data_IF_063483903876
#
_entry.id   IF_063483903876
#
_cell.length_a   1.000
_cell.length_b   1.000
_cell.length_c   1.000
_cell.angle_alpha   90.00
_cell.angle_beta   90.00
_cell.angle_gamma   90.00
#
_symmetry.space_group_name_H-M   'P 1'
#
loop_
_entity.id
_entity.type
_entity.pdbx_description
1 polymer ?
#
# COMPACT_ATOMS: atom_id res chain seq x y z
N UNK A 1 21.47 3.69 -5.66
CA UNK A 1 20.72 4.42 -4.17
C UNK A 1 19.92 3.94 -3.96
N UNK A 2 18.88 3.24 -4.47
CA UNK A 2 17.98 2.97 -3.91
C UNK A 2 18.33 0.94 -3.04
N UNK A 3 19.26 0.17 -3.15
CA UNK A 3 19.65 -0.75 -2.98
C UNK A 3 19.93 -0.21 -1.38
N UNK A 4 20.90 0.62 -1.54
CA UNK A 4 21.46 1.20 -0.39
C UNK A 4 20.33 1.72 0.65
N UNK A 5 19.42 2.33 0.17
CA UNK A 5 18.51 2.99 1.12
C UNK A 5 17.54 1.84 1.58
N UNK A 6 17.28 0.47 0.88
CA UNK A 6 17.27 -0.60 1.89
C UNK A 6 17.76 -1.59 2.73
N UNK A 7 19.19 -0.92 2.78
CA UNK A 7 20.44 -1.53 3.81
C UNK A 7 20.53 -0.49 5.11
N UNK A 8 19.77 1.31 4.75
CA UNK A 8 19.87 1.52 5.64
C UNK A 8 18.42 1.36 6.43
N UNK A 9 17.36 0.75 5.71
CA UNK A 9 16.12 0.79 6.74
C UNK A 9 15.03 -0.62 6.62
N UNK A 10 16.52 -1.95 6.92
CA UNK A 10 15.65 -3.02 7.20
C UNK A 10 14.72 -3.31 8.03
N UNK A 11 14.05 -2.75 9.08
CA UNK A 11 12.81 -2.62 9.71
C UNK A 11 12.08 -2.13 8.51
N UNK A 12 11.78 -1.26 8.21
CA UNK A 12 10.53 -0.72 7.21
C UNK A 12 10.83 -1.74 6.34
N UNK A 13 11.87 -2.58 5.47
CA UNK A 13 11.92 -2.47 4.06
C UNK A 13 10.83 -4.37 4.04
N UNK A 14 11.96 -5.07 4.80
CA UNK A 14 11.12 -6.61 4.92
C UNK A 14 10.75 -6.82 6.31
N UNK A 15 11.37 -6.48 7.88
CA UNK A 15 11.34 -6.91 9.53
C UNK A 15 10.04 -6.59 9.22
N UNK A 16 9.46 -6.10 9.55
CA UNK A 16 8.26 -5.63 9.65
C UNK A 16 6.70 -6.09 8.76
N UNK A 17 6.72 -6.10 7.39
CA UNK A 17 6.19 -7.03 6.59
C UNK A 17 5.81 -8.38 7.00
N UNK A 18 7.54 -9.17 6.80
CA UNK A 18 7.48 -10.49 7.44
C UNK A 18 7.36 -10.78 8.82
N UNK A 19 7.39 -10.21 9.29
CA UNK A 19 6.91 -10.03 11.33
C UNK A 19 5.30 -9.95 10.83
N UNK A 20 5.09 -8.94 10.40
CA UNK A 20 3.46 -8.87 10.23
C UNK A 20 2.98 -10.27 9.38
N UNK A 21 3.08 -10.40 8.25
CA UNK A 21 2.97 -11.81 7.54
C UNK A 21 2.82 -13.00 8.49
N UNK A 22 3.91 -13.37 9.02
CA UNK A 22 4.00 -14.08 10.24
C UNK A 22 3.13 -14.59 10.92
N UNK A 23 3.12 -12.96 11.51
CA UNK A 23 1.64 -13.38 12.75
C UNK A 23 0.54 -13.75 12.25
N UNK A 24 -0.05 -13.50 11.01
CA UNK A 24 -1.49 -13.46 10.39
C UNK A 24 -1.28 -14.87 10.51
N UNK A 25 0.01 -15.61 9.64
CA UNK A 25 -0.06 -17.15 9.20
C UNK A 25 -0.21 -17.88 10.56
N UNK A 26 0.49 -17.85 11.30
CA UNK A 26 0.24 -18.01 12.54
C UNK A 26 -1.55 -18.16 13.51
N UNK A 27 -2.05 -16.84 13.56
CA UNK A 27 -3.57 -16.66 13.39
C UNK A 27 -4.19 -17.61 13.20
N UNK A 28 -3.93 -17.51 11.86
CA UNK A 28 -4.71 -18.44 11.10
C UNK A 28 -4.65 -19.55 10.70
N UNK A 29 -2.97 -20.64 11.27
CA UNK A 29 -3.02 -22.02 11.93
C UNK A 29 -3.94 -22.16 12.92
N UNK A 30 -3.67 -21.31 14.52
CA UNK A 30 -4.63 -21.27 15.18
C UNK A 30 -5.92 -21.09 15.19
N UNK A 31 -6.83 -20.96 14.11
CA UNK A 31 -8.10 -20.70 13.71
C UNK A 31 -8.95 -21.75 13.48
N UNK A 32 -7.65 -22.23 12.19
CA UNK A 32 -8.19 -23.98 11.72
C UNK A 32 -8.10 -24.51 12.68
N UNK A 33 -7.03 -25.09 13.85
CA UNK A 33 -7.08 -25.99 14.92
C UNK A 33 -7.96 -25.44 15.77
N UNK A 34 -8.74 -24.64 16.10
CA UNK A 34 -9.14 -24.29 17.15
C UNK A 34 -11.00 -24.66 16.38
N UNK A 35 -10.77 -24.22 15.43
CA UNK A 35 -12.55 -24.45 14.60
C UNK A 35 -12.71 -26.15 14.41
N UNK A 36 -11.79 -26.66 14.38
CA UNK A 36 -11.83 -28.49 13.95
C UNK A 36 -11.88 -28.32 15.76
N UNK A 37 -11.73 -27.98 16.27
CA UNK A 37 -11.76 -28.89 17.97
C UNK A 37 -13.26 -28.24 18.49
N UNK A 38 -13.67 -27.32 18.21
CA UNK A 38 -15.27 -26.17 18.92
C UNK A 38 -15.97 -26.82 17.32
N UNK A 39 -15.73 -27.22 16.29
CA UNK A 39 -16.59 -28.41 15.34
C UNK A 39 -16.97 -29.94 15.89
N UNK A 40 -16.21 -30.33 16.80
CA UNK A 40 -15.58 -31.48 17.06
C UNK A 40 -16.33 -31.61 18.45
N UNK A 41 -16.11 -30.87 19.06
CA UNK A 41 -16.86 -30.37 20.53
C UNK A 41 -19.12 -30.77 20.17
N UNK A 42 -19.03 -30.12 19.35
CA UNK A 42 -20.51 -29.73 18.68
C UNK A 42 -20.97 -30.48 17.61
N UNK A 43 -20.21 -31.69 17.75
CA UNK A 43 -20.19 -32.78 16.30
C UNK A 43 -21.62 -33.38 16.39
N UNK A 44 -22.56 -32.85 16.33
CA UNK A 44 -24.22 -33.26 16.57
C UNK A 44 -24.81 -32.50 15.10
N UNK A 45 -24.51 -31.75 14.77
CA UNK A 45 -25.31 -30.87 13.96
C UNK A 45 -24.69 -29.86 13.60
N UNK A 46 -23.51 -29.74 12.37
CA UNK A 46 -23.01 -28.64 12.04
C UNK A 46 -23.78 -28.65 10.43
N UNK A 47 -24.25 -29.82 10.10
CA UNK A 47 -25.04 -29.37 8.94
C UNK A 47 -26.23 -28.22 9.30
N UNK A 48 -26.94 -28.63 10.56
CA UNK A 48 -28.12 -27.86 11.07
C UNK A 48 -27.66 -26.45 11.31
N UNK A 49 -26.47 -25.94 11.81
CA UNK A 49 -25.65 -25.18 12.41
C UNK A 49 -25.97 -23.90 10.88
N UNK A 50 -25.50 -24.57 9.88
CA UNK A 50 -24.66 -23.93 8.47
C UNK A 50 -26.61 -23.16 8.08
N UNK A 51 -27.35 -24.45 8.24
CA UNK A 51 -28.87 -24.12 7.52
C UNK A 51 -29.75 -23.00 8.46
N UNK A 52 -29.53 -22.94 9.69
CA UNK A 52 -29.99 -21.98 10.80
C UNK A 52 -29.52 -20.75 10.58
N UNK A 53 -28.39 -20.40 10.00
CA UNK A 53 -28.05 -19.11 10.02
C UNK A 53 -28.29 -18.75 8.49
N UNK A 54 -29.19 -19.26 7.35
CA UNK A 54 -29.63 -18.77 6.46
C UNK A 54 -28.30 -18.59 5.40
N UNK A 55 -27.53 -19.44 5.38
CA UNK A 55 -26.48 -19.19 4.59
C UNK A 55 -26.25 -20.98 4.09
N UNK A 56 -27.58 -21.07 2.86
CA UNK A 56 -27.18 -22.18 1.57
C UNK A 56 -26.07 -21.76 1.23
N UNK A 57 -24.28 -21.71 1.96
CA UNK A 57 -23.56 -22.18 1.37
C UNK A 57 -23.73 -23.20 0.94
N UNK A 58 -23.55 -23.55 -0.78
CA UNK A 58 -23.11 -24.53 -1.10
C UNK A 58 -21.61 -24.95 -0.98
N UNK A 59 -21.25 -25.68 -0.37
CA UNK A 59 -19.85 -26.32 0.62
C UNK A 59 -19.28 -26.39 -0.83
N UNK A 60 -19.60 -26.91 -2.06
CA UNK A 60 -18.92 -26.92 -3.25
C UNK A 60 -17.99 -25.32 -3.55
N UNK A 61 -19.16 -24.74 -2.79
CA UNK A 61 -18.00 -22.88 -3.50
C UNK A 61 -17.13 -22.26 -2.24
N UNK A 62 -16.57 -23.15 -1.41
CA UNK A 62 -16.07 -22.60 -0.74
C UNK A 62 -14.27 -21.83 -1.09
N UNK A 63 -14.33 -22.70 -2.34
CA UNK A 63 -12.94 -22.41 -2.63
C UNK A 63 -12.46 -20.81 -3.25
N UNK A 64 -13.87 -20.00 -3.23
CA UNK A 64 -13.62 -18.62 -3.56
C UNK A 64 -13.48 -17.56 -2.81
N UNK A 65 -14.04 -17.87 -1.42
CA UNK A 65 -14.42 -16.90 0.05
C UNK A 65 -13.24 -17.34 0.47
N UNK A 66 -12.33 -18.48 0.35
CA UNK A 66 -10.72 -18.69 1.29
C UNK A 66 -10.28 -17.76 0.16
N UNK A 67 -10.10 -17.95 -1.25
CA UNK A 67 -9.33 -17.33 -2.17
C UNK A 67 -9.32 -15.83 -1.55
N UNK A 68 -10.54 -15.24 -1.76
CA UNK A 68 -11.21 -13.66 -1.36
C UNK A 68 -9.90 -13.34 -0.15
N UNK A 69 -10.18 -14.32 0.83
CA UNK A 69 -9.67 -13.46 2.31
C UNK A 69 -8.23 -13.47 1.94
N UNK A 70 -6.88 -14.36 1.16
CA UNK A 70 -6.06 -14.21 0.53
C UNK A 70 -5.76 -13.37 0.18
N UNK A 71 -6.46 -12.63 -0.92
CA UNK A 71 -6.38 -11.36 -2.04
C UNK A 71 -6.38 -10.21 -1.15
N UNK A 72 -7.75 -10.43 -0.21
CA UNK A 72 -7.62 -9.10 0.98
C UNK A 72 -6.26 -8.94 1.96
N UNK A 73 -5.73 -10.00 2.36
CA UNK A 73 -4.43 -10.19 2.69
C UNK A 73 -3.53 -9.24 2.02
N UNK A 74 -3.15 -9.91 0.99
CA UNK A 74 -2.28 -8.96 -0.13
C UNK A 74 -3.09 -7.87 -0.35
N UNK A 75 -4.00 -7.22 -0.74
CA UNK A 75 -4.39 -6.15 -0.65
C UNK A 75 -3.74 -4.85 0.50
N UNK A 76 -4.25 -5.49 1.33
CA UNK A 76 -3.96 -4.96 3.11
C UNK A 76 -2.49 -4.69 2.82
N UNK A 77 -1.54 -5.95 2.48
CA UNK A 77 -0.84 -5.27 2.63
C UNK A 77 -0.14 -4.34 1.89
N UNK A 78 -0.06 -4.34 0.72
CA UNK A 78 -0.36 -3.14 -0.47
C UNK A 78 -0.29 -2.15 0.28
N UNK A 79 -1.82 -1.81 0.86
CA UNK A 79 -2.05 -0.56 1.69
C UNK A 79 -0.92 -0.40 2.50
N UNK A 80 -0.66 -0.85 3.07
CA UNK A 80 0.32 -0.87 4.26
C UNK A 80 1.37 -0.11 3.79
N UNK A 81 1.91 -0.47 2.50
CA UNK A 81 3.02 -0.49 1.96
C UNK A 81 2.64 1.00 1.25
N UNK A 82 2.05 1.39 0.60
CA UNK A 82 1.51 3.00 0.71
C UNK A 82 1.71 3.80 1.88
N UNK A 83 0.99 3.12 2.72
CA UNK A 83 1.27 4.29 3.92
C UNK A 83 2.85 4.28 4.55
N UNK A 84 3.77 3.22 4.66
CA UNK A 84 5.28 2.95 5.59
C UNK A 84 5.80 3.82 4.37
N UNK A 85 5.79 3.57 2.65
CA UNK A 85 6.44 4.42 1.64
C UNK A 85 5.81 5.97 1.92
N UNK A 86 4.62 6.11 1.95
CA UNK A 86 4.34 7.76 2.81
C UNK A 86 5.25 8.08 3.44
N UNK A 87 4.89 7.21 4.55
CA UNK A 87 5.76 7.78 5.95
C UNK A 87 6.99 8.01 5.72
N UNK A 88 7.74 7.43 4.72
CA UNK A 88 9.30 7.13 4.79
C UNK A 88 9.55 8.52 3.80
N UNK A 89 9.26 8.74 2.44
CA UNK A 89 8.93 10.03 1.67
C UNK A 89 8.69 11.30 2.76
N UNK A 90 7.64 11.36 3.50
CA UNK A 90 7.51 12.28 4.34
C UNK A 90 8.89 12.46 5.32
N UNK A 91 9.43 11.89 5.79
CA UNK A 91 10.65 11.72 6.61
C UNK A 91 12.33 12.13 5.98
N UNK A 92 12.12 11.60 4.75
CA UNK A 92 13.32 11.40 4.26
C UNK A 92 14.27 12.40 3.91
N UNK A 93 13.52 13.49 2.75
CA UNK A 93 14.67 14.84 3.19
C UNK A 93 14.37 15.65 4.38
N UNK A 94 13.57 15.30 5.29
CA UNK A 94 13.13 16.51 6.59
C UNK A 94 14.63 15.95 7.53
N UNK A 95 14.67 14.35 7.49
CA UNK A 95 16.08 13.59 8.42
C UNK A 95 17.16 13.94 8.21
N UNK A 96 17.59 14.25 7.02
CA UNK A 96 18.72 14.72 6.61
C UNK A 96 19.22 15.91 6.90
N UNK A 97 18.13 16.88 6.81
CA UNK A 97 18.19 18.28 7.14
C UNK A 97 18.70 18.56 8.78
N UNK A 98 17.54 17.79 9.74
CA UNK A 98 17.47 17.46 10.82
C UNK A 98 18.73 17.08 11.67
N UNK A 99 19.45 16.06 11.01
CA UNK A 99 20.48 15.53 11.30
C UNK A 99 21.71 15.82 10.94
N UNK A 100 21.99 17.24 10.07
CA UNK A 100 22.91 17.58 9.47
C UNK A 100 23.94 16.52 8.24
N UNK A 101 23.57 15.35 8.08
CA UNK A 101 23.61 14.09 7.43
C UNK A 101 24.08 14.96 5.52
N UNK A 102 23.24 16.01 5.84
CA UNK A 102 23.57 16.50 4.07
C UNK A 102 24.87 17.06 4.22
N UNK A 103 25.89 17.46 4.92
CA UNK A 103 26.75 17.77 4.68
C UNK A 103 27.73 16.25 4.49
N UNK A 104 27.59 15.83 5.20
CA UNK A 104 28.01 14.41 4.17
C UNK A 104 28.03 13.97 3.41
N UNK A 105 26.46 14.04 2.47
CA UNK A 105 26.14 13.53 1.50
C UNK A 105 26.64 14.78 0.34
N UNK A 106 26.77 15.56 0.70
CA UNK A 106 27.85 17.00 -0.10
C UNK A 106 28.87 16.83 -0.71
N UNK A 107 29.44 15.90 0.23
CA UNK A 107 31.13 15.47 0.26
C UNK A 107 31.43 14.28 -0.78
N UNK A 108 30.21 13.46 -0.84
CA UNK A 108 30.18 12.43 -2.06
C UNK A 108 29.81 12.75 -3.60
N UNK A 109 30.57 12.24 -4.66
CA UNK A 109 30.16 12.62 -5.66
C UNK A 109 28.58 12.07 -6.31
N UNK A 110 27.53 12.43 -5.76
CA UNK A 110 26.10 11.78 -5.70
C UNK A 110 25.37 13.25 -6.59
N UNK A 111 25.21 12.98 -7.55
CA UNK A 111 24.17 14.06 -7.81
C UNK A 111 22.98 14.58 -7.19
N UNK A 112 22.24 15.54 -6.67
CA UNK A 112 20.87 15.96 -6.64
C UNK A 112 19.58 15.41 -6.64
N UNK A 113 19.70 15.03 -8.30
CA UNK A 113 19.24 14.01 -9.19
C UNK A 113 18.74 12.52 -8.55
N UNK A 114 20.27 12.29 -8.67
CA UNK A 114 20.14 11.05 -8.53
C UNK A 114 19.27 10.57 -7.00
N UNK A 115 20.07 11.80 -5.63
CA UNK A 115 19.35 11.73 -4.03
C UNK A 115 17.75 11.76 -3.87
N UNK A 116 17.16 12.49 -4.52
CA UNK A 116 15.69 13.03 -4.71
C UNK A 116 14.85 11.43 -5.12
N UNK A 117 15.47 11.37 -6.82
CA UNK A 117 14.78 10.21 -7.15
C UNK A 117 14.98 9.10 -6.70
N UNK A 118 16.22 8.63 -6.23
CA UNK A 118 16.48 7.42 -5.52
C UNK A 118 15.06 6.94 -3.94
N UNK A 119 15.28 8.54 -3.36
CA UNK A 119 14.33 8.75 -2.47
C UNK A 119 12.95 8.29 -2.37
N UNK A 120 12.52 9.01 -3.90
CA UNK A 120 11.01 9.33 -3.80
C UNK A 120 10.93 7.60 -4.60
N UNK A 121 11.53 7.15 -5.85
CA UNK A 121 11.41 5.94 -6.24
C UNK A 121 11.39 4.72 -5.21
N UNK A 122 12.18 4.86 -4.33
CA UNK A 122 11.86 4.26 -2.97
C UNK A 122 10.91 3.71 -2.59
N UNK A 123 10.33 5.00 -1.48
CA UNK A 123 9.12 5.04 -0.96
C UNK A 123 7.80 4.94 -1.55
N UNK A 124 8.03 5.49 -3.10
CA UNK A 124 6.78 5.70 -4.03
C UNK A 124 6.50 4.20 -4.36
N UNK A 125 7.39 3.78 -4.67
CA UNK A 125 7.17 2.27 -5.65
C UNK A 125 7.82 1.24 -5.11
N UNK A 126 9.57 1.17 -4.66
CA UNK A 126 9.85 -0.03 -3.55
C UNK A 126 8.98 -0.81 -2.90
N UNK A 127 8.79 0.72 -2.20
CA UNK A 127 8.36 0.04 -0.55
C UNK A 127 6.72 -0.70 -0.58
N UNK A 128 6.00 0.40 -1.15
CA UNK A 128 4.49 -0.48 -1.71
C UNK A 128 4.70 -2.08 -2.24
N UNK A 129 5.37 -2.29 -3.22
CA UNK A 129 5.78 -3.36 -3.93
C UNK A 129 6.59 -4.73 -3.45
N UNK A 130 7.21 -3.94 -2.43
CA UNK A 130 7.49 -5.26 -1.48
C UNK A 130 6.47 -5.83 -0.42
N UNK A 131 5.99 -4.71 0.16
CA UNK A 131 4.55 -5.38 0.84
C UNK A 131 4.15 -6.14 0.28
N UNK A 132 3.37 -5.78 -1.20
CA UNK A 132 2.10 -6.26 -2.00
C UNK A 132 2.71 -7.79 -2.01
N UNK A 133 4.26 -7.96 -2.73
CA UNK A 133 4.78 -9.32 -2.59
C UNK A 133 4.55 -10.17 -1.28
N UNK A 134 4.88 -9.74 -0.05
CA UNK A 134 4.94 -10.42 0.97
C UNK A 134 3.67 -10.51 1.16
N UNK A 135 2.33 -9.49 1.46
CA UNK A 135 1.39 -10.08 1.29
C UNK A 135 0.80 -11.05 0.49
N UNK A 136 1.18 -11.27 -0.71
CA UNK A 136 0.82 -11.94 -1.82
C UNK A 136 1.39 -13.91 -1.48
N UNK A 137 2.26 -13.53 -1.05
CA UNK A 137 2.65 -15.14 -0.01
C UNK A 137 2.37 -15.03 0.88
N UNK A 138 2.03 -14.48 1.88
CA UNK A 138 1.85 -14.59 3.20
C UNK A 138 0.11 -15.51 2.80
N UNK A 139 -0.83 -14.17 2.25
CA UNK A 139 -2.19 -14.35 1.69
C UNK A 139 -2.07 -15.95 1.00
N UNK A 140 -1.19 -16.53 0.29
CA UNK A 140 -1.15 -18.18 0.00
C UNK A 140 -1.27 -18.86 0.56
N UNK A 141 -0.48 -18.84 1.71
CA UNK A 141 -0.01 -19.58 2.95
C UNK A 141 -1.32 -19.67 3.62
N UNK A 142 -2.07 -18.65 4.28
CA UNK A 142 -3.77 -18.60 4.43
C UNK A 142 -4.39 -18.99 3.96
N UNK A 143 -4.44 -19.12 2.25
CA UNK A 143 -5.59 -20.49 1.73
C UNK A 143 -5.20 -21.10 1.54
N UNK A 144 -3.84 -21.63 2.05
CA UNK A 144 -3.42 -23.30 1.62
C UNK A 144 -4.22 -23.79 3.00
N UNK A 145 -3.04 -22.83 4.08
CA UNK A 145 -3.77 -23.79 5.12
C UNK A 145 -5.50 -23.81 5.91
N UNK A 146 -6.10 -22.58 5.43
CA UNK A 146 -7.72 -22.71 5.22
C UNK A 146 -8.43 -23.75 4.42
N UNK A 147 -7.91 -23.32 2.88
CA UNK A 147 -8.35 -24.59 2.64
C UNK A 147 -7.89 -26.54 3.00
N UNK A 148 -6.68 -26.25 3.55
CA UNK A 148 -6.69 -27.98 3.74
C UNK A 148 -7.29 -27.96 5.12
N UNK A 149 -8.06 -27.16 5.56
CA UNK A 149 -8.68 -27.45 6.93
C UNK A 149 -10.36 -27.40 6.85
N UNK A 150 -10.82 -26.77 5.90
CA UNK A 150 -11.89 -27.03 4.96
C UNK A 150 -12.48 -27.94 4.58
N UNK A 151 -11.30 -28.54 3.40
CA UNK A 151 -10.97 -30.04 2.83
C UNK A 151 -11.06 -31.12 3.50
N UNK A 152 -10.63 -31.33 4.48
CA UNK A 152 -11.12 -32.41 5.68
C UNK A 152 -12.41 -32.18 6.48
N UNK A 153 -13.20 -31.27 6.64
CA UNK A 153 -14.23 -30.85 6.81
C UNK A 153 -15.18 -31.31 5.92
N UNK A 154 -15.07 -31.26 4.54
CA UNK A 154 -15.87 -31.32 3.55
C UNK A 154 -15.74 -32.81 2.82
N UNK A 155 -14.25 -33.36 3.03
CA UNK A 155 -14.01 -34.14 2.43
C UNK A 155 -13.87 -34.40 1.20
N UNK A 156 -13.64 -33.20 0.57
CA UNK A 156 -13.43 -32.63 -1.03
C UNK A 156 -11.44 -32.02 -0.86
N UNK A 157 -10.54 -33.00 -1.57
CA UNK A 157 -9.90 -32.89 -1.77
C UNK A 157 -9.23 -31.23 -2.81
N UNK A 158 -10.63 -31.38 -3.79
CA UNK A 158 -9.93 -30.63 -4.83
C UNK A 158 -10.06 -29.16 -4.59
N UNK A 159 -10.97 -28.86 -3.12
CA UNK A 159 -11.02 -27.56 -2.63
C UNK A 159 -9.80 -26.38 -2.60
N UNK A 160 -8.96 -27.81 -2.01
CA UNK A 160 -7.45 -26.82 -2.10
C UNK A 160 -7.03 -26.31 -3.40
N UNK A 161 -6.74 -26.97 -4.71
CA UNK A 161 -6.61 -26.82 -5.63
C UNK A 161 -7.19 -25.74 -6.56
N UNK A 162 -8.75 -25.71 -6.21
CA UNK A 162 -9.30 -24.81 -6.69
C UNK A 162 -9.22 -23.12 -5.69
N UNK A 163 -9.27 -23.02 -4.64
CA UNK A 163 -8.94 -22.29 -3.94
C UNK A 163 -7.48 -21.30 -3.84
N UNK A 164 -6.48 -22.47 -4.64
CA UNK A 164 -4.94 -21.96 -4.65
C UNK A 164 -4.67 -21.57 -6.08
N UNK A 165 -5.82 -21.88 -7.15
CA UNK A 165 -5.68 -21.74 -8.53
C UNK A 165 -6.22 -20.08 -8.59
N UNK A 166 -7.11 -20.17 -7.96
CA UNK A 166 -7.94 -18.84 -7.87
C UNK A 166 -6.81 -17.66 -6.94
N UNK A 167 -6.48 -18.06 -6.57
CA UNK A 167 -5.19 -16.98 -5.70
C UNK A 167 -3.85 -17.00 -6.55
N UNK A 168 -3.75 -17.66 -7.07
CA UNK A 168 -2.41 -17.66 -7.67
C UNK A 168 -3.00 -17.13 -9.17
N UNK A 169 -3.83 -17.29 -10.16
CA UNK A 169 -4.94 -16.20 -11.00
C UNK A 169 -4.75 -14.83 -10.66
N UNK A 170 -5.66 -14.58 -9.63
CA UNK A 170 -5.90 -13.55 -8.94
C UNK A 170 -4.06 -12.26 -8.92
N UNK A 171 -2.81 -12.93 -9.05
CA UNK A 171 -1.56 -12.34 -8.55
C UNK A 171 -1.83 -10.95 -9.72
N UNK A 172 -2.40 -11.45 -10.65
CA UNK A 172 -1.94 -10.43 -12.97
C UNK A 172 -3.07 -9.62 -11.93
N UNK A 173 -4.46 -9.82 -11.80
CA UNK A 173 -5.03 -8.42 -11.71
C UNK A 173 -5.02 -7.73 -10.61
N UNK A 174 -4.32 -8.56 -9.47
CA UNK A 174 -4.00 -7.30 -8.28
C UNK A 174 -3.02 -6.62 -7.96
N UNK A 175 -1.86 -7.01 -9.31
CA UNK A 175 -0.48 -6.29 -9.66
C UNK A 175 -1.28 -5.18 -10.25
N UNK A 176 -2.03 -5.45 -11.33
CA UNK A 176 -2.45 -4.22 -12.32
C UNK A 176 -3.18 -3.38 -11.41
N UNK A 177 -4.04 -3.58 -10.42
CA UNK A 177 -4.95 -3.02 -9.36
C UNK A 177 -3.38 -1.65 -8.77
N UNK A 178 -2.71 -2.61 -8.34
CA UNK A 178 -1.57 -1.66 -7.35
C UNK A 178 -0.97 -0.99 -8.42
N UNK A 179 -0.31 -1.38 -9.08
CA UNK A 179 -0.28 -0.59 -10.37
C UNK A 179 -0.57 0.47 -10.74
N UNK A 180 -1.91 0.72 -11.06
CA UNK A 180 -2.97 2.30 -11.02
C UNK A 180 -3.05 2.87 -10.04
N UNK A 181 -2.87 2.20 -8.43
CA UNK A 181 -3.25 2.71 -7.49
C UNK A 181 -1.89 3.71 -7.19
N UNK A 182 -0.47 3.11 -7.48
CA UNK A 182 0.53 3.87 -7.31
C UNK A 182 0.79 4.84 -8.08
N UNK A 183 0.65 4.65 -9.33
CA UNK A 183 0.39 6.17 -9.98
C UNK A 183 -0.50 6.84 -10.01
N UNK A 184 -1.56 6.70 -9.58
CA UNK A 184 -3.22 7.47 -9.05
C UNK A 184 -2.06 8.48 -8.43
N UNK A 185 -1.37 8.21 -7.02
CA UNK A 185 -1.37 8.39 -5.87
C UNK A 185 0.61 9.19 -5.91
N UNK A 186 0.75 8.98 -7.06
CA UNK A 186 2.10 9.62 -7.14
C UNK A 186 2.37 11.55 -6.74
N UNK A 187 1.17 12.15 -7.36
CA UNK A 187 1.38 13.54 -7.45
C UNK A 187 1.26 14.01 -5.57
N UNK A 188 0.85 12.88 -4.80
CA UNK A 188 0.87 12.89 -3.71
C UNK A 188 2.08 13.11 -2.75
N UNK A 189 3.23 11.98 -3.61
CA UNK A 189 4.11 10.81 -2.90
C UNK A 189 5.04 12.80 -3.30
N UNK A 190 4.72 12.89 -4.38
CA UNK A 190 5.83 14.26 -4.90
C UNK A 190 5.85 15.26 -4.22
N UNK A 191 4.64 15.42 -3.86
CA UNK A 191 4.46 16.68 -2.93
C UNK A 191 4.82 16.43 -1.73
N UNK A 192 4.39 15.57 -0.73
CA UNK A 192 5.53 15.04 0.85
C UNK A 192 6.58 15.27 0.25
N UNK A 193 7.46 14.17 -0.70
CA UNK A 193 8.64 14.53 -0.57
C UNK A 193 9.25 16.17 -0.72
N UNK A 194 8.51 17.13 -1.64
CA UNK A 194 8.82 18.95 -1.63
C UNK A 194 8.50 18.99 -0.30
N UNK A 195 7.76 18.76 0.39
CA UNK A 195 7.36 19.47 1.56
C UNK A 195 8.07 19.00 2.77
N UNK A 196 8.58 17.81 2.56
CA UNK A 196 9.94 17.16 3.28
C UNK A 196 11.12 18.06 3.72
N UNK A 197 11.62 18.77 2.64
CA UNK A 197 12.72 19.77 2.06
C UNK A 197 12.57 20.95 2.72
N UNK A 198 11.15 20.97 3.20
CA UNK A 198 11.23 22.84 2.98
C UNK A 198 10.15 22.96 4.55
N UNK A 199 10.24 21.68 4.83
CA UNK A 199 9.16 22.03 6.48
C UNK A 199 10.23 21.88 7.55
N UNK A 200 10.05 23.20 8.57
CA UNK A 200 11.13 23.75 9.33
C UNK A 200 10.61 22.54 10.43
N UNK A 201 9.56 22.36 10.84
CA UNK A 201 9.07 21.28 12.00
C UNK A 201 8.11 20.85 11.12
N UNK A 202 7.56 19.16 11.94
CA UNK A 202 6.21 18.40 11.68
C UNK A 202 5.61 18.66 10.34
N UNK A 203 7.00 17.76 8.96
CA UNK A 203 5.95 17.58 7.59
C UNK A 203 4.91 17.61 7.75
N UNK A 204 4.17 16.75 8.14
CA UNK A 204 2.63 16.33 8.19
C UNK A 204 1.36 17.45 8.13
N UNK A 205 2.13 18.32 8.87
CA UNK A 205 0.95 19.27 9.57
C UNK A 205 1.19 19.99 7.63
N UNK A 206 2.39 20.25 7.22
CA UNK A 206 2.64 20.93 6.08
C UNK A 206 1.93 20.34 4.89
N UNK A 207 1.76 19.34 4.57
CA UNK A 207 1.67 18.26 4.20
C UNK A 207 -0.06 17.92 3.54
N UNK A 208 -0.48 18.25 4.60
CA UNK A 208 -2.20 17.77 5.04
C UNK A 208 -2.65 19.73 4.97
N UNK A 209 -1.77 20.76 5.88
CA UNK A 209 -2.79 21.99 6.16
C UNK A 209 -2.46 22.50 4.68
N UNK A 210 -1.21 22.62 4.06
CA UNK A 210 -1.35 23.27 2.69
C UNK A 210 -2.43 23.19 1.63
N UNK A 211 -2.95 21.64 0.95
CA UNK A 211 -3.96 21.48 0.52
C UNK A 211 -5.68 21.75 1.29
N UNK A 212 -5.27 21.46 2.50
CA UNK A 212 -6.77 21.74 3.20
C UNK A 212 -7.01 23.33 3.48
N UNK A 213 -6.21 24.23 3.92
CA UNK A 213 -6.24 25.70 3.09
C UNK A 213 -6.42 26.34 1.79
N UNK A 214 -5.87 25.30 0.99
CA UNK A 214 -6.33 26.01 -0.61
C UNK A 214 -7.48 25.60 -0.56
N UNK A 215 -8.05 24.36 -0.37
CA UNK A 215 -9.43 23.68 -1.07
C UNK A 215 -10.35 24.69 0.33
N UNK A 216 -9.96 25.10 1.23
CA UNK A 216 -10.94 26.41 2.15
C UNK A 216 -11.29 27.36 1.62
N UNK A 217 -9.75 28.17 0.95
CA UNK A 217 -10.09 29.19 -0.10
C UNK A 217 -10.86 29.07 -1.01
N UNK A 218 -10.78 28.17 -2.25
CA UNK A 218 -11.27 27.75 -3.01
C UNK A 218 -12.88 27.66 -3.14
N UNK A 219 -13.18 27.06 -2.01
CA UNK A 219 -14.61 27.06 -1.44
C UNK A 219 -15.08 28.43 -1.35
N UNK A 220 -14.78 29.37 -0.18
CA UNK A 220 -14.75 30.55 -0.16
C UNK A 220 -15.03 31.35 -0.64
N UNK A 221 -14.19 31.58 -1.47
CA UNK A 221 -13.68 33.16 -2.45
C UNK A 221 -14.08 32.90 -4.35
N UNK A 222 -14.03 31.61 -4.17
CA UNK A 222 -14.54 31.71 -5.97
C UNK A 222 -15.80 30.48 -5.70
N UNK A 223 -15.98 29.94 -5.27
CA UNK A 223 -17.34 28.91 -4.96
C UNK A 223 -16.70 28.05 -5.91
N UNK A 224 -15.69 27.44 -6.53
CA UNK A 224 -15.57 26.26 -7.38
C UNK A 224 -15.44 25.06 -6.18
N UNK A 225 -15.28 23.89 -6.47
CA UNK A 225 -14.58 22.87 -6.18
C UNK A 225 -13.37 21.76 -6.59
N UNK A 226 -12.73 22.86 -7.83
CA UNK A 226 -12.18 21.56 -8.49
C UNK A 226 -10.74 21.54 -8.44
N UNK A 227 -9.84 21.98 -6.83
CA UNK A 227 -8.99 21.80 -6.43
C UNK A 227 -9.26 20.83 -5.56
N UNK A 228 -10.23 21.01 -4.58
CA UNK A 228 -10.95 20.12 -3.73
C UNK A 228 -11.30 18.87 -4.33
N UNK A 229 -11.81 18.46 -5.53
CA UNK A 229 -12.70 17.28 -6.22
C UNK A 229 -10.80 16.53 -6.75
N UNK A 230 -10.29 17.69 -7.41
CA UNK A 230 -8.96 16.66 -7.79
C UNK A 230 -8.34 15.85 -6.59
N UNK A 231 -8.06 17.05 -5.43
CA UNK A 231 -7.27 16.33 -4.64
C UNK A 231 -7.56 15.23 -3.84
N UNK A 232 -9.29 15.64 -3.55
CA UNK A 232 -10.10 14.53 -2.83
C UNK A 232 -10.08 13.45 -3.69
N UNK A 233 -10.23 13.30 -4.86
CA UNK A 233 -10.19 11.87 -5.99
C UNK A 233 -9.12 11.29 -5.40
N UNK A 234 -8.09 11.91 -5.28
CA UNK A 234 -6.57 11.33 -5.39
C UNK A 234 -6.43 10.27 -3.97
N UNK A 235 -7.31 10.76 -2.86
CA UNK A 235 -7.42 10.13 -1.53
C UNK A 235 -8.26 8.77 -1.73
N UNK A 236 -9.22 9.30 -2.28
CA UNK A 236 -10.30 7.77 -2.56
C UNK A 236 -9.78 6.95 -3.53
N UNK A 237 -9.00 6.23 -3.28
CA UNK A 237 -8.56 4.92 -4.32
C UNK A 237 -9.69 3.70 -4.28
N UNK A 238 -10.88 4.05 -4.77
CA UNK A 238 -12.02 2.93 -4.79
C UNK A 238 -11.97 2.10 -6.31
N UNK A 239 -12.22 0.96 -5.66
CA UNK A 239 -12.21 0.00 -7.35
C UNK A 239 -13.24 0.50 -7.99
N UNK A 240 -14.61 1.57 -7.62
CA UNK A 240 -15.48 1.71 -8.21
C UNK A 240 -14.92 3.19 -9.55
N UNK A 241 -13.91 3.58 -9.09
CA UNK A 241 -13.67 4.83 -9.64
C UNK A 241 -12.56 4.06 -10.95
N UNK A 242 -12.45 2.59 -11.10
CA UNK A 242 -12.04 2.13 -12.24
C UNK A 242 -12.74 1.74 -12.94
N UNK A 243 -13.45 2.00 -13.58
CA UNK A 243 -14.99 1.86 -14.29
C UNK A 243 -15.31 2.47 -15.13
N UNK A 244 -14.42 3.52 -15.50
CA UNK A 244 -14.64 4.60 -16.66
C UNK A 244 -13.23 4.63 -17.33
N UNK A 245 -12.96 3.88 -18.08
CA UNK A 245 -11.78 4.13 -18.88
C UNK A 245 -10.80 5.33 -19.69
N UNK A 246 -11.46 5.87 -20.27
CA UNK A 246 -11.29 7.29 -21.09
C UNK A 246 -11.10 8.56 -20.31
N UNK A 247 -11.60 8.66 -18.70
CA UNK A 247 -11.48 9.80 -18.31
C UNK A 247 -10.57 9.76 -17.21
N UNK A 248 -10.23 8.35 -16.90
CA UNK A 248 -9.28 7.97 -15.78
C UNK A 248 -7.77 7.77 -16.20
N UNK A 249 -7.72 7.58 -17.68
CA UNK A 249 -6.22 7.25 -18.14
C UNK A 249 -5.88 8.91 -18.67
N UNK A 250 -6.35 9.75 -18.68
CA UNK A 250 -6.08 11.37 -18.89
C UNK A 250 -5.65 12.27 -17.47
N UNK A 251 -6.92 11.80 -16.59
CA UNK A 251 -6.42 12.36 -15.20
C UNK A 251 -5.15 11.59 -14.62
N UNK A 252 -4.95 10.23 -14.90
CA UNK A 252 -3.61 9.27 -14.54
C UNK A 252 -2.41 9.72 -15.00
N UNK A 253 -2.52 10.28 -16.42
CA UNK A 253 -1.50 11.16 -16.94
C UNK A 253 -1.34 12.73 -16.67
N UNK A 254 -2.05 13.30 -16.34
CA UNK A 254 -1.90 14.51 -16.06
C UNK A 254 -2.01 14.61 -14.23
N UNK A 255 -2.21 13.57 -13.76
CA UNK A 255 -1.42 13.20 -12.45
C UNK A 255 0.23 12.90 -12.47
N UNK A 256 0.85 11.99 -13.13
CA UNK A 256 1.72 11.44 -13.07
C UNK A 256 3.14 13.14 -14.25
N UNK A 257 2.27 14.07 -14.96
CA UNK A 257 3.29 15.19 -15.20
C UNK A 257 2.47 16.07 -14.34
N UNK A 258 2.38 16.33 -13.47
CA UNK A 258 2.08 17.24 -12.04
C UNK A 258 2.95 16.39 -11.19
N UNK A 259 3.49 15.17 -10.74
CA UNK A 259 4.35 14.39 -9.94
C UNK A 259 5.54 14.77 -10.53
N UNK A 260 6.21 14.63 -11.67
CA UNK A 260 7.65 14.60 -12.35
C UNK A 260 7.84 16.58 -12.55
N UNK A 261 6.37 17.67 -12.42
CA UNK A 261 6.57 18.57 -12.13
C UNK A 261 7.20 19.36 -10.83
N UNK A 262 6.65 18.75 -9.86
CA UNK A 262 6.78 18.87 -8.31
C UNK A 262 7.93 18.13 -8.06
N UNK A 263 8.44 17.06 -8.94
CA UNK A 263 9.90 16.32 -8.17
C UNK A 263 11.12 17.24 -8.97
N UNK A 264 11.04 17.60 -10.48
CA UNK A 264 11.58 18.57 -10.64
C UNK A 264 11.47 19.90 -10.04
N UNK A 265 10.81 20.69 -9.36
CA UNK A 265 10.67 21.53 -8.13
C UNK A 265 11.33 21.43 -6.82
N UNK A 266 11.40 19.82 -6.39
CA UNK A 266 12.32 19.38 -5.37
C UNK A 266 13.75 19.22 -5.61
N UNK A 267 14.03 19.02 -6.50
CA UNK A 267 15.44 18.57 -7.42
C UNK A 267 16.17 20.03 -7.60
N UNK A 268 15.30 21.38 -7.84
CA UNK A 268 15.86 22.49 -8.36
C UNK A 268 15.74 23.25 -6.99
N UNK A 269 14.85 23.41 -6.30
CA UNK A 269 14.80 23.43 -4.57
C UNK A 269 16.35 23.63 -3.85
N UNK A 270 16.31 22.12 -4.16
CA UNK A 270 17.81 21.67 -3.58
C UNK A 270 18.83 22.39 -3.37
N UNK A 271 18.97 22.88 -4.92
CA UNK A 271 20.73 23.66 -4.98
C UNK A 271 20.57 25.20 -4.26
N UNK A 272 18.92 25.65 -4.19
CA UNK A 272 19.01 26.76 -3.47
C UNK A 272 18.67 26.88 -2.03
N UNK A 273 18.43 25.93 -0.79
CA UNK A 273 18.92 25.34 0.06
C UNK A 273 19.90 25.36 0.90
N UNK A 274 21.46 25.06 -0.06
CA UNK A 274 22.52 25.08 0.35
C UNK A 274 23.31 26.57 0.70
N UNK A 275 22.79 27.51 -0.01
CA UNK A 275 22.73 28.63 0.09
C UNK A 275 22.36 29.64 1.07
N UNK A 276 21.72 28.97 1.99
CA UNK A 276 20.81 29.18 3.66
C UNK A 276 21.07 28.45 4.65
N UNK A 277 22.31 27.32 4.50
CA UNK A 277 23.07 26.65 5.68
C UNK A 277 23.90 27.43 6.63
N UNK A 278 23.49 28.20 7.62
CA UNK A 278 24.67 29.27 8.47
C UNK A 278 25.99 28.59 8.88
#
# INVERSE_FOLDING_TARGET
>A
MARRERWEHPTLSYKLPLGFGGLLIVLSLIAVLIGEELLIDQAGNWETRIQMNGLDADLSSLGAPIANAGSAVTMGFGLXGLLVGWAYVLSALYQERKDRSILFWLSLPVSNTETVLAKWLYGWILLPMTYFLIGWVAGGIIVLISSIGAAAMVSDTGLVAEAMAIHGVGLASHTGTMMVQIAWIAPFFAWSLLVSQWALRTPLLWVLGVPLVATLVENLLFDVAWLTDWFWSRANVSAEMMSSESVQSVQLGLGLIVAALIIGCTIWSRRLCFDRLP
#
